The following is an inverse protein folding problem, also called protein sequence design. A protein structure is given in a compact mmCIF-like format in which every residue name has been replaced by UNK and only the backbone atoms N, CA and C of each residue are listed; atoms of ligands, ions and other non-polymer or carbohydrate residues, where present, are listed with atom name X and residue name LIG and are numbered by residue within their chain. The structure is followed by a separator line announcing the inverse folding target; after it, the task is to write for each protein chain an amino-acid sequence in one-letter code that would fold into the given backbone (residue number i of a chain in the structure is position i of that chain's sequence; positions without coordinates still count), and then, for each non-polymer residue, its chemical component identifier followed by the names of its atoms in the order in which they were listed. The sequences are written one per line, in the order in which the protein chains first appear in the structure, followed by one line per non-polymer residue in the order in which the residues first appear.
data_IF_283813295834
#
_entry.id   IF_283813295834
#
_cell.length_a   1.000
_cell.length_b   1.000
_cell.length_c   1.000
_cell.angle_alpha   90.00
_cell.angle_beta   90.00
_cell.angle_gamma   90.00
#
_symmetry.space_group_name_H-M   'P 1'
#
loop_
_entity.id
_entity.type
_entity.pdbx_description
1 polymer ?
#
# COMPACT_ATOMS: atom_id res chain seq x y z
N UNK A 1 2.70 5.00 22.64
CA UNK A 1 2.72 5.32 21.56
C UNK A 1 1.95 4.06 20.80
N UNK A 2 1.23 4.32 19.85
CA UNK A 2 -0.41 3.36 19.17
C UNK A 2 1.29 2.14 18.86
N UNK A 3 0.98 0.83 19.36
CA UNK A 3 2.07 0.14 18.56
C UNK A 3 1.94 -0.23 17.02
N UNK A 4 2.98 0.31 16.10
CA UNK A 4 3.17 0.08 14.99
C UNK A 4 3.11 -1.53 14.74
N UNK A 5 2.25 -2.10 14.23
CA UNK A 5 1.96 -3.57 14.59
C UNK A 5 3.05 -4.05 13.07
N UNK A 6 3.78 -3.55 11.84
CA UNK A 6 4.50 -3.55 10.90
C UNK A 6 5.12 -2.14 10.32
N UNK A 7 6.30 -2.87 10.24
CA UNK A 7 7.67 -1.46 9.69
C UNK A 7 8.17 -2.03 8.43
N UNK A 8 8.02 -1.54 7.16
CA UNK A 8 8.20 -1.87 5.87
C UNK A 8 9.59 -1.26 5.06
N UNK A 9 10.58 -1.31 6.46
CA UNK A 9 12.47 -1.22 5.75
C UNK A 9 12.52 -1.90 4.55
N UNK A 10 13.18 -1.26 3.68
CA UNK A 10 13.46 -1.33 2.50
C UNK A 10 14.17 -3.15 2.33
N UNK A 11 13.82 -3.99 1.63
CA UNK A 11 14.53 -5.25 2.14
C UNK A 11 14.34 -5.86 3.54
N UNK A 12 13.45 -5.48 4.69
CA UNK A 12 13.93 -5.99 6.05
C UNK A 12 12.86 -5.34 6.75
N UNK A 13 11.47 -6.32 6.68
CA UNK A 13 10.23 -5.99 7.14
C UNK A 13 10.22 -6.35 8.63
N UNK A 14 10.00 -4.93 9.79
CA UNK A 14 9.91 -5.38 10.93
C UNK A 14 8.45 -5.97 11.43
N UNK A 15 8.11 -6.86 12.27
CA UNK A 15 6.90 -7.36 12.48
C UNK A 15 6.42 -7.03 13.81
N UNK A 16 5.49 -7.07 14.62
CA UNK A 16 5.40 -7.40 15.73
C UNK A 16 4.74 -8.69 16.30
N UNK A 17 5.90 -9.06 17.55
CA UNK A 17 5.26 -10.68 17.81
C UNK A 17 4.02 -10.76 18.03
N UNK A 18 3.12 -9.73 18.71
CA UNK A 18 1.46 -9.91 18.89
C UNK A 18 1.04 -10.87 18.09
N UNK A 19 1.46 -10.57 16.76
CA UNK A 19 0.43 -11.03 15.26
C UNK A 19 0.46 -12.27 15.51
N UNK A 20 1.22 -13.10 15.95
CA UNK A 20 1.65 -14.62 15.62
C UNK A 20 0.80 -15.33 17.64
N UNK A 21 0.26 -14.74 18.43
CA UNK A 21 0.44 -15.00 19.61
C UNK A 21 -0.78 -15.50 19.45
N UNK A 22 -1.63 -16.97 20.08
CA UNK A 22 -2.38 -17.64 19.97
C UNK A 22 -3.47 -17.08 21.21
N UNK A 23 -4.99 -16.75 21.20
CA UNK A 23 -5.79 -16.56 21.98
C UNK A 23 -6.34 -17.46 22.49
N UNK A 24 -6.06 -17.45 23.81
CA UNK A 24 -6.43 -18.76 24.85
C UNK A 24 -7.70 -18.89 24.96
N UNK A 25 -8.46 -19.96 24.61
CA UNK A 25 -10.04 -20.18 24.86
C UNK A 25 -10.93 -21.10 23.85
N UNK A 26 -11.85 -22.24 24.38
CA UNK A 26 -11.82 -23.88 23.82
C UNK A 26 -12.93 -23.38 22.87
N UNK A 27 -13.56 -22.47 22.95
CA UNK A 27 -14.86 -22.29 21.89
C UNK A 27 -14.72 -20.67 20.87
N UNK A 28 -13.68 -19.77 21.39
CA UNK A 28 -14.00 -18.72 20.68
C UNK A 28 -12.70 -18.59 20.39
N UNK A 29 -11.73 -19.78 20.33
CA UNK A 29 -10.24 -19.40 20.24
C UNK A 29 -10.08 -20.25 18.55
N UNK A 30 -11.32 -20.89 17.87
CA UNK A 30 -10.94 -21.06 16.34
C UNK A 30 -11.69 -19.67 15.50
N UNK A 31 -12.54 -19.49 15.67
CA UNK A 31 -12.95 -17.80 15.30
C UNK A 31 -12.16 -16.92 15.59
N UNK A 32 -11.37 -16.94 16.67
CA UNK A 32 -10.08 -15.65 16.99
C UNK A 32 -8.93 -16.36 16.02
N UNK A 33 -8.76 -17.67 15.93
CA UNK A 33 -7.55 -18.10 15.25
C UNK A 33 -8.05 -17.91 13.66
N UNK A 34 -9.14 -18.11 12.80
CA UNK A 34 -9.28 -17.34 11.46
C UNK A 34 -9.36 -15.91 11.17
N UNK A 35 -9.54 -15.20 12.32
CA UNK A 35 -9.55 -13.72 11.97
C UNK A 35 -7.97 -13.20 12.56
N UNK A 36 -7.28 -14.03 13.25
CA UNK A 36 -6.12 -13.46 13.50
C UNK A 36 -5.23 -13.87 12.19
N UNK A 37 -5.64 -15.28 11.67
CA UNK A 37 -4.91 -15.82 10.62
C UNK A 37 -5.02 -15.12 9.48
N UNK A 38 -6.29 -13.98 9.17
CA UNK A 38 -6.61 -12.96 8.12
C UNK A 38 -6.08 -12.03 8.54
N UNK A 39 -6.24 -10.98 9.80
CA UNK A 39 -5.20 -10.47 9.93
C UNK A 39 -3.35 -10.27 10.05
N UNK A 40 -2.88 -10.80 10.26
CA UNK A 40 -1.42 -11.45 10.00
C UNK A 40 -1.34 -12.06 8.84
N UNK A 41 -2.04 -12.30 7.70
CA UNK A 41 -1.69 -12.56 6.13
C UNK A 41 -1.97 -11.34 5.37
N UNK A 42 -3.14 -10.07 6.11
CA UNK A 42 -3.21 -8.84 5.50
C UNK A 42 -2.36 -8.33 5.85
N UNK A 43 -1.67 -7.90 7.09
CA UNK A 43 -0.18 -7.31 7.38
C UNK A 43 0.92 -8.01 6.95
N UNK A 44 1.47 -9.08 6.76
CA UNK A 44 2.37 -9.06 6.00
C UNK A 44 2.50 -8.98 4.40
N UNK A 45 1.48 -9.11 3.83
CA UNK A 45 0.90 -8.46 2.58
C UNK A 45 1.36 -7.42 2.41
N UNK A 46 0.85 -6.17 3.44
CA UNK A 46 0.47 -4.83 3.30
C UNK A 46 1.98 -4.26 3.58
N UNK A 47 3.05 -4.98 4.31
CA UNK A 47 4.96 -4.44 4.29
C UNK A 47 4.92 -4.94 3.08
N UNK A 48 5.12 -6.05 2.52
CA UNK A 48 5.46 -6.61 1.19
C UNK A 48 5.23 -5.59 0.21
N UNK A 49 3.85 -5.14 0.12
CA UNK A 49 3.35 -4.02 -1.02
C UNK A 49 3.95 -3.07 -1.03
N UNK A 50 4.77 -2.91 0.55
CA UNK A 50 5.30 -1.12 0.55
C UNK A 50 6.53 -1.07 -0.04
N UNK A 51 7.36 -2.53 -0.54
CA UNK A 51 8.38 -2.82 -1.20
C UNK A 51 8.39 -1.79 -2.14
N UNK A 52 7.24 -1.67 -3.21
CA UNK A 52 6.84 -0.95 -4.48
C UNK A 52 6.12 0.15 -4.37
N UNK A 53 5.24 0.38 -3.24
CA UNK A 53 4.36 1.51 -2.85
C UNK A 53 4.48 2.24 -1.68
N UNK A 54 5.65 3.07 -1.82
CA UNK A 54 6.20 3.75 -0.53
C UNK A 54 7.80 3.36 -0.63
N UNK A 55 8.19 2.54 -0.82
CA UNK A 55 9.50 2.12 -0.91
C UNK A 55 10.46 2.21 -2.23
N UNK A 56 10.16 1.51 -3.22
CA UNK A 56 11.00 1.51 -4.60
C UNK A 56 10.26 2.70 -5.43
N UNK A 57 9.20 3.33 -5.37
CA UNK A 57 8.74 4.46 -6.05
C UNK A 57 7.98 5.23 -4.59
N UNK A 58 8.63 6.22 -4.08
CA UNK A 58 8.29 7.28 -2.64
C UNK A 58 6.62 7.84 -3.22
N UNK A 59 5.83 7.84 -2.46
CA UNK A 59 4.21 8.45 -2.54
C UNK A 59 4.21 8.61 -0.91
N UNK A 60 3.01 10.22 -0.92
CA UNK A 60 2.29 10.46 0.14
C UNK A 60 1.96 9.29 1.13
N UNK A 61 1.89 10.04 2.43
CA UNK A 61 1.27 8.48 3.04
C UNK A 61 -0.08 8.23 2.62
N UNK A 62 -0.94 9.06 2.98
CA UNK A 62 -2.63 8.39 2.29
C UNK A 62 -2.67 8.07 1.44
N UNK A 63 -1.97 7.85 0.16
CA UNK A 63 -1.68 7.63 -0.71
C UNK A 63 -0.87 6.09 -1.10
N UNK A 64 -0.35 6.24 0.06
CA UNK A 64 0.62 4.51 0.27
C UNK A 64 -0.17 4.12 1.09
N UNK A 65 -0.73 3.93 2.25
CA UNK A 65 -1.32 3.64 2.99
C UNK A 65 -2.39 3.03 2.29
N UNK A 66 -3.28 4.04 1.40
CA UNK A 66 -4.55 3.38 0.69
C UNK A 66 -4.10 2.34 0.01
N UNK A 67 -3.38 2.51 -0.91
CA UNK A 67 -3.07 1.69 -1.84
C UNK A 67 -2.89 0.15 -1.43
N UNK A 68 -1.95 0.05 0.02
CA UNK A 68 -1.43 -0.93 0.84
C UNK A 68 -2.67 -1.46 1.57
N UNK A 69 -3.37 -1.07 2.06
CA UNK A 69 -4.45 -1.31 2.74
C UNK A 69 -5.77 -2.01 1.62
N UNK A 70 -5.38 -1.45 0.38
CA UNK A 70 -6.40 -1.98 -0.48
C UNK A 70 -5.98 -3.05 -1.16
N UNK A 71 -4.67 -3.08 -1.24
CA UNK A 71 -4.28 -4.42 -2.25
C UNK A 71 -3.95 -5.73 -0.90
N UNK A 72 -3.47 -5.34 0.18
CA UNK A 72 -3.43 -6.46 1.64
C UNK A 72 -5.25 -6.94 1.36
N UNK A 73 -6.06 -6.37 1.48
CA UNK A 73 -7.54 -6.50 1.26
C UNK A 73 -7.64 -7.67 0.57
N UNK A 74 -7.66 -7.51 -1.19
CA UNK A 74 -8.25 -7.93 -2.68
C UNK A 74 -6.97 -9.42 -2.62
N UNK A 75 -5.77 -8.94 -2.29
CA UNK A 75 -4.73 -10.00 -2.23
C UNK A 75 -4.67 -11.39 -1.00
N UNK A 76 -5.35 -10.84 0.14
CA UNK A 76 -5.36 -11.79 1.48
C UNK A 76 -6.56 -12.35 0.88
N UNK A 77 -7.67 -11.91 0.70
CA UNK A 77 -8.68 -12.78 0.64
C UNK A 77 -7.98 -14.01 -0.66
N UNK A 78 -7.34 -13.95 -1.51
CA UNK A 78 -7.32 -14.66 -2.72
C UNK A 78 -5.97 -15.91 -2.06
N UNK A 79 -5.14 -15.06 -1.57
CA UNK A 79 -4.21 -16.38 -0.79
C UNK A 79 -5.07 -17.09 0.44
N UNK A 80 -5.84 -16.52 0.65
CA UNK A 80 -6.46 -17.67 1.82
C UNK A 80 -8.01 -18.16 1.13
N UNK A 81 -7.73 -18.63 -0.12
CA UNK A 81 -8.89 -19.15 -1.28
C UNK A 81 -10.31 -18.49 -1.24
N UNK A 82 -10.37 -17.51 -0.63
CA UNK A 82 -11.34 -16.71 -0.78
C UNK A 82 -11.57 -15.83 -2.22
N UNK A 83 -12.61 -16.05 -2.73
CA UNK A 83 -13.07 -14.72 -4.09
C UNK A 83 -12.49 -12.72 -3.66
N UNK A 84 -11.88 -12.43 -4.13
CA UNK A 84 -11.77 -11.28 -4.41
C UNK A 84 -12.36 -9.99 -3.31
N UNK A 85 -12.63 -9.88 -3.01
CA UNK A 85 -13.57 -8.59 -2.31
C UNK A 85 -14.03 -7.37 -3.61
N UNK A 86 -15.20 -7.37 -3.74
CA UNK A 86 -14.83 -6.25 -4.44
C UNK A 86 -14.90 -5.01 -3.91
N UNK A 87 -14.65 -4.01 -4.25
CA UNK A 87 -14.16 -2.57 -4.25
C UNK A 87 -15.01 -1.64 -4.15
N UNK A 88 -16.16 -1.10 -3.15
CA UNK A 88 -16.86 0.17 -2.96
C UNK A 88 -16.51 1.24 -2.67
N UNK A 89 -17.18 2.49 -2.83
CA UNK A 89 -16.77 3.31 -1.88
C UNK A 89 -17.50 3.34 -1.25
N UNK A 90 -16.55 4.14 0.32
CA UNK A 90 -17.90 3.74 1.52
C UNK A 90 -18.84 4.90 0.86
N UNK A 91 -20.04 4.69 2.38
CA UNK A 91 -21.08 5.09 2.21
C UNK A 91 -21.32 6.72 2.51
N UNK A 92 -20.90 7.35 1.89
CA UNK A 92 -19.90 8.97 1.89
C UNK A 92 -19.23 9.69 1.20
N UNK A 93 -18.87 10.64 0.33
CA UNK A 93 -18.18 11.09 -0.14
C UNK A 93 -16.31 11.12 0.53
N UNK A 94 -15.88 10.57 0.21
CA UNK A 94 -14.55 10.64 0.56
C UNK A 94 -13.74 11.54 0.03
N UNK A 95 -13.79 13.24 1.01
CA UNK A 95 -12.76 14.09 0.83
C UNK A 95 -11.67 13.82 1.12
N UNK A 96 -10.52 13.91 -0.11
CA UNK A 96 -9.03 13.64 0.31
C UNK A 96 -8.56 15.01 1.75
N UNK A 97 -8.24 14.22 2.59
CA UNK A 97 -8.24 15.15 4.06
C UNK A 97 -6.59 15.27 3.73
N UNK A 98 -6.11 16.38 4.31
CA UNK A 98 -4.63 16.64 4.94
C UNK A 98 -4.57 16.08 6.18
N UNK A 99 -3.65 15.25 6.46
CA UNK A 99 -3.32 14.49 7.62
C UNK A 99 -2.94 15.58 8.33
N UNK A 100 -3.01 15.98 9.80
CA UNK A 100 -2.37 16.95 10.30
C UNK A 100 -1.68 16.15 10.79
N UNK A 101 0.02 17.28 10.81
CA UNK A 101 1.47 16.76 11.60
C UNK A 101 1.32 16.42 12.63
N UNK A 102 2.41 14.76 12.89
CA UNK A 102 2.23 13.98 13.99
C UNK A 102 0.47 13.40 14.06
N UNK A 103 0.16 13.25 13.25
CA UNK A 103 -1.23 12.54 13.66
C UNK A 103 -1.45 11.51 12.61
N UNK A 104 -0.14 10.90 11.71
CA UNK A 104 0.08 10.69 10.47
C UNK A 104 -0.78 8.88 10.39
N UNK A 105 0.04 8.84 11.78
CA UNK A 105 -0.02 6.95 12.36
C UNK A 105 -1.15 6.69 13.03
N UNK A 106 -2.09 6.81 12.95
CA UNK A 106 -3.72 6.58 14.05
C UNK A 106 -4.38 5.55 13.07
N UNK A 107 -5.15 4.41 13.56
CA UNK A 107 -6.62 3.95 12.75
C UNK A 107 -7.01 4.74 12.21
N UNK A 108 -7.36 5.87 12.71
CA UNK A 108 -8.50 6.76 11.49
C UNK A 108 -7.70 7.23 10.69
N UNK A 109 -6.47 7.55 10.75
CA UNK A 109 -5.55 8.15 9.50
C UNK A 109 -5.23 7.20 8.25
N UNK A 110 -5.16 5.96 8.38
CA UNK A 110 -5.51 4.91 7.67
C UNK A 110 -6.84 4.40 6.95
N UNK A 111 -7.78 4.01 7.72
CA UNK A 111 -9.23 4.53 7.39
C UNK A 111 -9.60 5.48 6.50
N UNK A 112 -9.35 6.59 6.62
CA UNK A 112 -9.53 7.49 5.58
C UNK A 112 -8.68 7.84 4.24
N UNK A 113 -7.62 7.14 4.42
CA UNK A 113 -6.92 6.90 3.33
C UNK A 113 -7.47 5.87 2.54
N UNK A 114 -8.17 4.72 2.88
CA UNK A 114 -8.72 3.97 1.82
C UNK A 114 -9.37 4.16 1.67
N UNK A 115 -10.25 4.92 2.22
CA UNK A 115 -11.94 5.71 2.12
C UNK A 115 -11.95 6.33 0.86
N UNK A 116 -10.48 7.05 0.96
CA UNK A 116 -10.27 7.94 0.03
C UNK A 116 -10.03 7.82 -1.41
N UNK A 117 -9.03 6.18 -1.49
CA UNK A 117 -8.92 5.73 -2.75
C UNK A 117 -10.11 4.93 -3.14
N UNK A 118 -10.78 4.40 -2.20
CA UNK A 118 -12.24 3.38 -2.76
C UNK A 118 -13.11 4.53 -3.34
N UNK A 119 -13.15 5.71 -3.02
CA UNK A 119 -14.19 6.79 -3.79
C UNK A 119 -13.65 7.33 -4.91
N UNK A 120 -12.11 7.59 -5.38
CA UNK A 120 -11.31 7.54 -6.67
C UNK A 120 -11.44 6.44 -7.55
N UNK A 121 -11.02 4.79 -6.63
CA UNK A 121 -11.86 3.79 -7.60
C UNK A 121 -13.36 3.65 -8.50
N UNK A 122 -14.22 4.07 -6.98
CA UNK A 122 -15.72 4.62 -7.25
C UNK A 122 -16.22 5.00 -8.73
N UNK A 123 -15.31 6.32 -8.65
CA UNK A 123 -15.65 7.29 -10.06
C UNK A 123 -14.58 6.70 -11.33
N UNK A 124 -13.42 5.89 -11.40
CA UNK A 124 -12.94 6.10 -12.27
C UNK A 124 -13.07 3.64 -12.63
N UNK A 125 -13.63 3.53 -11.70
CA UNK A 125 -13.44 1.86 -11.67
C UNK A 125 -12.07 1.06 -11.39
N UNK A 126 -12.29 -0.07 -10.62
CA UNK A 126 -10.63 -0.66 -10.37
C UNK A 126 -10.14 -1.16 -11.17
N UNK A 127 -10.59 -1.83 -12.94
CA UNK A 127 -9.46 -2.24 -13.74
C UNK A 127 -8.72 -0.81 -14.32
N UNK A 128 -9.64 0.34 -14.75
CA UNK A 128 -8.90 1.36 -14.53
C UNK A 128 -7.87 1.79 -13.55
N UNK A 129 -8.37 2.01 -12.41
CA UNK A 129 -7.08 2.44 -11.65
C UNK A 129 -5.97 1.22 -11.36
N UNK A 130 -6.44 -0.27 -11.18
CA UNK A 130 -4.82 -1.00 -11.17
C UNK A 130 -4.16 -0.58 -12.47
N UNK A 131 -4.74 -0.69 -14.02
CA UNK A 131 -4.24 -0.21 -15.37
C UNK A 131 -3.16 0.86 -14.82
N UNK A 132 -4.03 2.60 -14.66
CA UNK A 132 -3.20 3.37 -14.24
C UNK A 132 -1.88 3.61 -13.43
N UNK A 133 -2.36 2.36 -11.81
CA UNK A 133 -0.86 2.51 -11.46
C UNK A 133 0.12 1.05 -11.96
N UNK A 134 0.07 0.58 -12.76
CA UNK A 134 0.97 -0.41 -13.34
C UNK A 134 1.37 0.48 -13.78
N UNK A 135 0.91 1.22 -14.99
CA UNK A 135 1.61 2.44 -15.76
C UNK A 135 2.35 3.28 -15.33
N UNK A 136 2.26 3.87 -13.97
CA UNK A 136 2.85 4.62 -12.80
C UNK A 136 4.24 3.53 -12.69
N UNK A 137 3.75 2.76 -11.93
CA UNK A 137 5.27 1.91 -11.51
C UNK A 137 6.15 1.76 -12.87
N UNK A 138 5.47 1.31 -14.24
CA UNK A 138 6.47 1.20 -15.46
C UNK A 138 7.14 2.60 -15.92
N UNK A 139 6.29 3.70 -15.73
CA UNK A 139 6.96 4.81 -15.87
C UNK A 139 7.77 5.06 -14.89
N UNK A 140 7.97 5.10 -13.82
CA UNK A 140 8.80 5.96 -12.69
C UNK A 140 9.54 4.65 -11.95
N UNK A 141 9.51 3.94 -12.44
CA UNK A 141 10.42 2.50 -11.29
C UNK A 141 11.50 2.11 -12.66
N UNK A 142 10.61 1.35 -13.70
CA UNK A 142 11.36 0.63 -14.72
C UNK A 142 12.33 1.23 -15.21
N UNK A 143 12.49 2.61 -15.57
CA UNK A 143 13.68 2.92 -15.99
C UNK A 143 14.86 3.01 -15.07
N UNK A 144 14.92 3.29 -13.89
CA UNK A 144 15.44 3.29 -12.68
C UNK A 144 15.84 2.03 -12.28
N UNK A 145 15.30 0.91 -12.63
CA UNK A 145 15.56 -0.89 -12.63
C UNK A 145 16.22 -0.97 -13.27
N UNK A 146 16.39 -0.72 -14.44
CA UNK A 146 16.86 -0.60 -16.10
C UNK A 146 18.59 0.11 -16.03
N UNK A 147 18.72 1.14 -15.13
CA UNK A 147 20.08 1.72 -15.04
C UNK A 147 20.69 0.96 -14.00
N UNK A 148 19.89 0.48 -12.95
CA UNK A 148 20.99 -0.13 -11.71
C UNK A 148 21.06 -1.69 -12.35
N UNK A 149 20.31 -2.63 -13.50
CA UNK A 149 21.26 -3.59 -13.76
C UNK A 149 21.96 -3.29 -14.95
N UNK A 150 22.00 -2.61 -15.88
CA UNK A 150 22.78 -2.34 -16.55
C UNK A 150 24.45 -1.13 -16.26
N UNK A 151 24.33 -0.76 -14.91
CA UNK A 151 25.02 -0.42 -14.27
C UNK A 151 26.02 -2.01 -13.77
N UNK A 152 25.37 -3.29 -13.38
CA UNK A 152 25.92 -4.39 -12.83
C UNK A 152 25.27 -5.03 -11.82
N UNK A 153 24.43 -3.96 -11.38
CA UNK A 153 22.72 -4.54 -10.42
C UNK A 153 23.82 -3.71 -8.94
N UNK A 154 23.02 -4.06 -7.96
CA UNK A 154 22.97 -3.07 -6.50
C UNK A 154 24.34 -3.62 -6.05
N UNK A 155 24.58 -4.73 -6.29
CA UNK A 155 26.31 -5.18 -5.70
C UNK A 155 26.96 -4.51 -6.66
N UNK A 156 27.74 -3.84 -7.60
CA UNK A 156 28.23 -3.20 -7.98
C UNK A 156 27.92 -1.71 -7.66
N UNK A 157 26.71 -1.67 -7.43
CA UNK A 157 26.81 0.20 -6.96
C UNK A 157 27.01 0.12 -5.97
N UNK A 158 26.87 -0.66 -4.44
CA UNK A 158 27.07 -0.61 -3.29
C UNK A 158 28.68 -0.76 -3.57
N UNK A 159 29.43 -1.52 -4.08
CA UNK A 159 30.70 -1.16 -3.95
C UNK A 159 31.70 -0.04 -4.33
N UNK A 160 30.94 0.77 -5.02
CA UNK A 160 31.03 1.90 -5.77
C UNK A 160 30.80 2.94 -4.90
N UNK A 161 30.11 2.74 -3.27
CA UNK A 161 29.79 4.13 -2.53
C UNK A 161 28.72 4.74 -3.25
N UNK A 162 27.95 4.11 -4.29
CA UNK A 162 26.94 4.65 -4.93
C UNK A 162 25.61 4.45 -5.07
N UNK A 163 24.30 5.56 -4.28
CA UNK A 163 23.03 5.95 -4.07
C UNK A 163 22.05 6.09 -5.31
N UNK A 164 21.08 4.81 -5.43
CA UNK A 164 20.36 5.08 -6.47
C UNK A 164 19.25 5.64 -5.54
N UNK A 165 18.84 6.85 -6.41
CA UNK A 165 17.85 7.93 -5.72
C UNK A 165 16.40 6.97 -6.76
N UNK A 166 16.09 6.41 -5.46
CA UNK A 166 14.49 6.38 -5.69
C UNK A 166 13.54 7.55 -5.92
N UNK A 167 12.65 7.19 -7.30
CA UNK A 167 11.84 8.74 -7.80
C UNK A 167 10.63 8.58 -6.47
N UNK A 168 9.88 10.18 -6.44
CA UNK A 168 9.11 10.58 -5.72
C UNK A 168 7.93 10.64 -6.31
N UNK A 169 6.94 10.57 -5.97
CA UNK A 169 5.86 11.02 -6.63
C UNK A 169 4.63 12.10 -5.72
N UNK A 170 4.61 13.36 -5.87
CA UNK A 170 3.42 14.07 -5.19
C UNK A 170 2.13 13.89 -5.04
N UNK A 171 1.12 14.35 -4.40
CA UNK A 171 -0.07 14.19 -4.31
C UNK A 171 -0.94 14.45 -5.84
N UNK A 172 -0.37 15.38 -5.89
CA UNK A 172 -1.35 16.19 -7.72
C UNK A 172 -0.69 15.86 -8.62
N UNK A 173 0.80 15.10 -8.50
CA UNK A 173 1.13 14.25 -9.58
C UNK A 173 0.66 12.89 -9.88
N UNK A 174 0.42 11.87 -8.69
CA UNK A 174 -0.28 11.05 -8.76
C UNK A 174 -2.00 11.19 -8.81
N UNK A 175 -2.75 12.41 -8.33
CA UNK A 175 -3.89 12.41 -8.84
C UNK A 175 -3.86 12.69 -10.64
N UNK A 176 -3.23 13.65 -11.05
CA UNK A 176 -3.71 14.51 -12.37
C UNK A 176 -3.02 12.53 -13.07
N UNK A 177 -2.21 11.86 -12.68
CA UNK A 177 -2.17 10.51 -13.48
C UNK A 177 -3.33 9.69 -13.66
N UNK A 178 -3.65 9.40 -12.50
CA UNK A 178 -5.02 8.66 -12.00
C UNK A 178 -6.32 9.57 -12.70
N UNK A 179 -6.31 10.45 -13.08
CA UNK A 179 -7.64 11.45 -13.45
C UNK A 179 -7.32 11.56 -15.16
N UNK A 180 -6.38 10.94 -16.06
CA UNK A 180 -5.98 11.49 -17.22
C UNK A 180 -7.30 10.36 -18.04
N UNK A 181 -8.39 10.36 -18.17
CA UNK A 181 -9.55 10.15 -19.06
C UNK A 181 -10.22 11.73 -19.15
N UNK A 182 -9.90 13.16 -19.98
CA UNK A 182 -10.65 14.13 -20.68
C UNK A 182 -11.56 14.69 -19.46
N UNK A 183 -11.61 14.83 -18.53
CA UNK A 183 -12.42 15.52 -17.53
C UNK A 183 -11.65 15.82 -16.59
N UNK A 184 -11.11 17.81 -16.89
CA UNK A 184 -10.80 18.71 -15.69
C UNK A 184 -12.00 18.63 -15.00
N UNK A 185 -11.80 17.86 -13.33
CA UNK A 185 -12.38 18.22 -12.29
C UNK A 185 -12.39 19.99 -12.76
N UNK A 186 -13.43 20.56 -12.28
CA UNK A 186 -13.39 22.09 -12.52
C UNK A 186 -13.61 22.52 -11.15
#
# INVERSE_FOLDING_TARGET
MPYISGMEHHGCIFLNEDIYRTPSGKGAAKRNAEAQKVAQTELIIHEIIHHWIGNALGLPFAIKEGICLLLEQCLGDVLLGKPMRKIAPPAGAAVAHKTEEGKEFTGHSYQLALASLQGLIGTVGFATFRARVRGLLSTHLHPVLQEVEEEGGMEVLRLRGTYVRMPYLSTEAFLSLLAADGRRIG
#
